data_IF_482272139110
#
_entry.id   IF_482272139110
#
_cell.length_a   1.000
_cell.length_b   1.000
_cell.length_c   1.000
_cell.angle_alpha   90.00
_cell.angle_beta   90.00
_cell.angle_gamma   90.00
#
_symmetry.space_group_name_H-M   'P 1'
#
loop_
_entity.id
_entity.type
_entity.pdbx_description
1 polymer ?
#
# COMPACT_ATOMS: atom_id res chain seq x y z
N UNK A 1 9.46 8.45 -12.43
CA UNK A 1 11.21 8.00 -12.09
C UNK A 1 10.60 6.80 -12.11
N UNK A 2 11.30 5.49 -12.68
CA UNK A 2 11.83 4.46 -12.32
C UNK A 2 12.95 4.71 -12.33
N UNK A 3 13.74 3.07 -11.36
CA UNK A 3 14.41 2.52 -10.73
C UNK A 3 14.95 1.05 -11.24
N UNK A 4 15.43 0.91 -12.28
CA UNK A 4 16.15 -0.71 -12.30
C UNK A 4 17.52 -1.07 -12.00
N UNK A 5 18.01 -2.15 -11.67
CA UNK A 5 19.25 -2.67 -11.55
C UNK A 5 19.24 -3.04 -13.01
N UNK A 6 20.88 -2.70 -13.53
CA UNK A 6 21.29 -3.32 -14.85
C UNK A 6 22.86 -3.83 -14.43
N UNK A 7 23.44 -5.04 -15.50
CA UNK A 7 24.33 -5.47 -15.01
C UNK A 7 25.53 -4.92 -14.22
N UNK A 8 26.20 -3.46 -14.41
CA UNK A 8 27.17 -2.66 -13.93
C UNK A 8 26.55 -1.25 -12.83
N UNK A 9 25.43 -1.39 -12.79
CA UNK A 9 24.50 0.24 -11.79
C UNK A 9 23.19 0.02 -11.85
N UNK A 10 22.75 1.18 -12.43
CA UNK A 10 21.29 1.55 -12.37
C UNK A 10 20.91 2.28 -13.50
N UNK A 11 19.56 2.11 -13.77
CA UNK A 11 19.35 2.55 -14.88
C UNK A 11 18.34 3.05 -14.48
N UNK A 12 17.75 4.66 -14.74
CA UNK A 12 16.99 5.66 -14.41
C UNK A 12 15.78 6.15 -15.37
N UNK A 13 14.80 5.82 -15.54
CA UNK A 13 13.82 6.13 -16.57
C UNK A 13 12.61 6.98 -16.37
N UNK A 14 12.88 8.23 -16.90
CA UNK A 14 11.94 9.55 -16.44
C UNK A 14 10.75 10.06 -17.58
N UNK A 15 9.86 9.91 -16.85
CA UNK A 15 8.40 10.87 -17.80
C UNK A 15 8.51 12.55 -17.90
N UNK A 16 8.51 13.19 -18.64
CA UNK A 16 8.96 14.14 -18.73
C UNK A 16 7.58 15.03 -19.90
N UNK A 17 7.18 15.74 -19.39
CA UNK A 17 5.99 16.05 -20.22
C UNK A 17 6.87 17.73 -21.61
N UNK A 18 6.86 16.87 -22.64
CA UNK A 18 7.28 17.74 -24.01
C UNK A 18 7.18 19.17 -24.07
N UNK A 19 7.54 20.29 -23.46
CA UNK A 19 7.46 21.55 -23.61
C UNK A 19 6.10 22.15 -24.85
N UNK A 20 5.12 22.41 -24.17
CA UNK A 20 4.11 23.20 -25.57
C UNK A 20 4.81 24.03 -26.97
N UNK A 21 4.98 23.62 -27.89
CA UNK A 21 4.91 24.25 -29.22
C UNK A 21 3.76 24.92 -29.60
N UNK A 22 3.63 26.18 -29.21
CA UNK A 22 2.28 26.66 -29.64
C UNK A 22 1.79 26.59 -30.87
N UNK A 23 0.86 25.91 -31.46
CA UNK A 23 0.46 25.86 -32.25
C UNK A 23 -0.08 24.54 -33.11
N UNK A 24 0.53 23.42 -32.47
CA UNK A 24 -0.21 21.82 -33.17
C UNK A 24 -1.62 21.35 -32.28
N UNK A 25 -2.28 21.57 -32.69
CA UNK A 25 -3.44 20.25 -32.29
C UNK A 25 -3.20 18.66 -32.19
N UNK A 26 -2.23 18.23 -31.24
CA UNK A 26 -1.19 17.18 -31.66
C UNK A 26 -2.37 16.04 -30.07
N UNK A 27 -2.36 14.87 -30.72
CA UNK A 27 -2.41 13.85 -30.06
C UNK A 27 -1.93 13.90 -28.24
N UNK A 28 -2.83 13.86 -27.46
CA UNK A 28 -2.07 13.93 -26.11
C UNK A 28 -0.87 12.88 -26.11
N UNK A 29 -0.88 11.75 -26.35
CA UNK A 29 0.60 10.92 -26.34
C UNK A 29 1.47 11.39 -26.96
N UNK A 30 1.64 12.44 -27.76
CA UNK A 30 2.53 13.66 -28.21
C UNK A 30 3.06 14.63 -27.10
N UNK A 31 2.57 14.95 -26.21
CA UNK A 31 2.83 15.92 -25.47
C UNK A 31 3.91 15.50 -24.23
N UNK A 32 4.58 13.99 -24.30
CA UNK A 32 5.30 13.18 -23.19
C UNK A 32 6.83 12.46 -23.90
N UNK A 33 7.37 13.02 -23.29
CA UNK A 33 8.81 12.34 -23.60
C UNK A 33 9.42 11.23 -22.48
N UNK A 34 10.10 10.26 -22.94
CA UNK A 34 10.03 9.33 -21.74
C UNK A 34 11.67 8.63 -21.87
N UNK A 35 12.74 9.43 -21.36
CA UNK A 35 13.78 9.16 -21.04
C UNK A 35 14.96 8.52 -20.38
N UNK A 36 16.19 7.75 -21.04
CA UNK A 36 16.56 7.38 -19.56
C UNK A 36 18.50 7.18 -19.88
N UNK A 37 18.44 7.28 -18.51
CA UNK A 37 20.13 6.85 -18.45
C UNK A 37 21.10 6.11 -17.29
N UNK A 38 21.73 5.48 -17.89
CA UNK A 38 22.48 4.19 -17.28
C UNK A 38 23.49 4.54 -16.69
N UNK A 39 23.70 4.55 -15.17
CA UNK A 39 25.49 4.57 -14.43
C UNK A 39 25.03 3.88 -13.47
N UNK A 40 26.38 3.83 -12.76
CA UNK A 40 26.92 3.32 -11.81
C UNK A 40 25.98 3.30 -10.58
N UNK A 41 25.53 4.72 -10.07
CA UNK A 41 24.50 5.34 -8.86
C UNK A 41 24.22 6.22 -9.21
N UNK A 42 23.01 6.86 -8.69
CA UNK A 42 22.00 7.21 -8.59
C UNK A 42 21.95 8.69 -9.11
N UNK A 43 23.07 9.13 -8.47
CA UNK A 43 23.35 10.80 -8.57
C UNK A 43 24.14 10.92 -9.99
N UNK A 44 24.71 10.18 -10.65
CA UNK A 44 25.51 10.09 -11.77
C UNK A 44 24.49 9.56 -13.30
N UNK A 45 23.58 9.25 -13.06
CA UNK A 45 22.27 8.85 -13.46
C UNK A 45 21.83 9.98 -14.08
N UNK A 46 21.26 11.02 -13.00
CA UNK A 46 20.77 12.39 -12.78
C UNK A 46 21.70 13.17 -13.70
N UNK A 47 23.03 13.29 -13.30
CA UNK A 47 23.65 14.17 -14.22
C UNK A 47 23.94 13.58 -15.73
N UNK A 48 23.68 12.75 -16.23
CA UNK A 48 23.91 11.59 -17.29
C UNK A 48 22.74 12.39 -18.35
N UNK A 49 21.21 12.09 -16.99
CA UNK A 49 19.94 13.14 -17.65
C UNK A 49 19.98 14.15 -18.23
N UNK A 50 20.76 15.27 -17.32
CA UNK A 50 21.03 16.50 -17.51
C UNK A 50 21.98 16.69 -18.46
N UNK A 51 22.30 15.98 -18.64
CA UNK A 51 23.55 16.41 -19.96
C UNK A 51 23.10 15.85 -21.39
N UNK A 52 21.99 15.53 -21.09
CA UNK A 52 21.08 14.58 -22.54
C UNK A 52 20.36 15.45 -22.79
N UNK A 53 19.76 16.29 -21.91
CA UNK A 53 18.73 17.15 -22.17
C UNK A 53 18.26 18.92 -22.21
N UNK A 54 17.91 19.02 -23.12
CA UNK A 54 17.92 20.53 -23.81
C UNK A 54 17.47 21.36 -22.74
N UNK A 55 17.04 21.20 -21.80
CA UNK A 55 16.64 22.18 -20.37
C UNK A 55 16.56 21.59 -19.00
N UNK A 56 17.04 22.20 -18.02
CA UNK A 56 17.10 21.70 -16.62
C UNK A 56 15.81 21.37 -16.06
N UNK A 57 15.99 19.91 -15.66
CA UNK A 57 14.84 19.07 -14.85
C UNK A 57 14.98 19.59 -13.46
N UNK A 58 14.16 19.58 -13.25
CA UNK A 58 13.47 20.27 -11.67
C UNK A 58 13.37 18.41 -11.38
N UNK A 59 13.51 17.87 -10.18
CA UNK A 59 13.21 16.71 -9.63
C UNK A 59 12.33 16.96 -8.65
N UNK A 60 12.34 18.31 -8.13
CA UNK A 60 11.69 18.51 -6.40
C UNK A 60 10.05 18.48 -7.06
N UNK A 61 9.73 18.25 -8.10
CA UNK A 61 8.15 17.95 -8.37
C UNK A 61 7.82 16.67 -8.54
N UNK A 62 8.83 15.92 -8.61
CA UNK A 62 8.61 14.41 -9.04
C UNK A 62 7.58 13.88 -8.29
N UNK A 63 6.88 13.39 -8.54
CA UNK A 63 5.35 13.11 -7.87
C UNK A 63 5.18 11.39 -7.57
N UNK A 64 5.94 10.50 -8.50
CA UNK A 64 6.18 8.97 -8.47
C UNK A 64 7.39 8.80 -8.58
N UNK A 65 8.40 7.44 -7.86
CA UNK A 65 9.30 6.64 -7.50
C UNK A 65 8.98 5.93 -7.98
N UNK A 66 9.04 4.25 -8.62
CA UNK A 66 9.17 3.21 -8.81
C UNK A 66 10.59 2.37 -8.91
N UNK A 67 10.48 1.70 -7.93
CA UNK A 67 11.89 1.11 -7.93
C UNK A 67 11.06 -0.65 -8.38
N UNK A 68 11.51 -1.21 -9.60
CA UNK A 68 11.86 -2.54 -9.64
C UNK A 68 11.89 -3.46 -8.20
N UNK A 69 11.10 -4.58 -8.08
CA UNK A 69 11.29 -5.69 -7.00
C UNK A 69 12.87 -5.88 -6.79
N UNK A 70 13.55 -6.09 -8.12
CA UNK A 70 15.00 -6.60 -7.94
C UNK A 70 15.72 -5.28 -7.15
N UNK A 71 15.71 -4.14 -7.36
CA UNK A 71 16.48 -2.63 -6.64
C UNK A 71 15.60 -2.97 -5.75
N UNK A 72 14.67 -3.21 -5.17
CA UNK A 72 14.29 -3.08 -3.61
C UNK A 72 14.82 -4.22 -2.80
N UNK A 73 14.76 -5.47 -3.05
CA UNK A 73 15.43 -6.74 -2.85
C UNK A 73 17.22 -6.58 -2.35
N UNK A 74 17.49 -5.67 -2.55
CA UNK A 74 18.94 -5.47 -3.24
C UNK A 74 19.62 -4.61 -1.64
N UNK A 75 20.60 -5.33 -1.56
CA UNK A 75 21.28 -5.05 0.09
C UNK A 75 21.61 -3.48 0.41
N UNK A 76 21.93 -2.74 -1.25
CA UNK A 76 22.74 -1.33 -1.40
C UNK A 76 20.75 -0.66 -1.11
N UNK A 77 19.65 -1.30 -0.90
CA UNK A 77 18.74 -0.64 -1.46
C UNK A 77 18.38 0.85 -0.29
N UNK A 78 18.70 0.57 1.17
CA UNK A 78 18.72 2.10 2.06
C UNK A 78 19.76 2.79 1.72
N UNK A 79 20.66 2.05 0.90
CA UNK A 79 21.85 3.41 0.45
C UNK A 79 21.16 4.31 -0.60
N UNK A 80 20.62 3.87 -0.93
CA UNK A 80 19.79 4.55 -2.50
C UNK A 80 18.44 5.32 -2.40
N UNK A 81 18.31 4.59 -1.25
CA UNK A 81 16.93 5.96 -0.59
C UNK A 81 17.70 6.94 0.18
N UNK A 82 18.38 6.73 0.83
CA UNK A 82 19.26 7.61 1.91
C UNK A 82 19.64 8.78 0.70
N UNK A 83 20.98 8.45 -0.32
CA UNK A 83 21.34 8.90 -1.06
C UNK A 83 20.19 9.72 -2.00
N UNK A 84 18.98 9.22 -2.55
CA UNK A 84 17.94 10.65 -2.65
C UNK A 84 17.46 11.53 -1.56
N UNK A 85 17.40 11.35 -0.61
CA UNK A 85 17.05 12.12 0.29
C UNK A 85 18.36 13.16 0.80
N UNK A 86 19.31 12.85 1.00
CA UNK A 86 20.43 13.59 1.51
C UNK A 86 20.87 14.79 0.34
N UNK A 87 20.42 14.11 -0.89
CA UNK A 87 20.89 14.94 -2.32
C UNK A 87 20.34 15.92 -2.72
N UNK A 88 19.16 15.94 -1.73
CA UNK A 88 18.01 17.12 -2.06
C UNK A 88 17.48 17.67 -3.18
N UNK A 89 17.82 16.90 -4.08
CA UNK A 89 17.44 16.62 -6.01
C UNK A 89 15.97 15.98 -5.88
N UNK A 90 15.75 15.37 -5.35
CA UNK A 90 14.37 14.49 -5.10
C UNK A 90 13.07 15.51 -4.55
N UNK A 91 12.31 15.55 -4.79
CA UNK A 91 11.15 16.11 -3.71
C UNK A 91 10.41 15.20 -2.69
N UNK A 92 10.43 15.10 -1.49
CA UNK A 92 10.39 14.98 -0.53
C UNK A 92 8.88 13.68 -0.12
N UNK A 93 7.94 14.58 -1.25
CA UNK A 93 6.72 14.38 -1.59
C UNK A 93 6.50 13.14 -2.46
N UNK A 94 7.18 13.25 -3.12
CA UNK A 94 7.12 11.93 -4.13
C UNK A 94 6.72 10.40 -3.44
N UNK A 95 5.67 9.90 -3.89
CA UNK A 95 4.96 8.67 -3.71
C UNK A 95 5.84 7.58 -4.37
N UNK A 96 6.58 6.78 -3.06
CA UNK A 96 7.02 5.15 -3.53
C UNK A 96 6.29 4.38 -3.88
N UNK A 97 6.46 3.50 -5.06
CA UNK A 97 6.28 2.46 -4.89
C UNK A 97 7.41 1.53 -5.38
N UNK A 98 6.58 -0.25 -5.30
CA UNK A 98 7.49 -1.27 -5.40
C UNK A 98 6.96 -1.83 -7.01
N UNK A 99 7.61 -2.07 -8.08
CA UNK A 99 7.08 -3.01 -9.24
C UNK A 99 7.01 -4.29 -9.29
N UNK A 100 6.85 -5.30 -9.27
CA UNK A 100 7.04 -6.57 -9.57
C UNK A 100 7.47 -6.94 -11.19
N UNK A 101 7.46 -5.97 -12.20
CA UNK A 101 7.95 -5.91 -13.22
C UNK A 101 9.01 -4.62 -13.14
N UNK A 102 9.69 -4.23 -14.56
CA UNK A 102 11.24 -3.32 -14.44
C UNK A 102 9.80 -1.99 -14.04
N UNK A 103 10.77 -1.26 -13.34
CA UNK A 103 10.55 -0.23 -13.24
C UNK A 103 9.98 0.83 -14.44
N UNK A 104 11.10 0.82 -15.63
CA UNK A 104 10.81 1.05 -16.99
C UNK A 104 9.72 0.87 -17.63
N UNK A 105 9.05 -0.22 -17.50
CA UNK A 105 7.91 -0.42 -18.02
C UNK A 105 6.68 0.00 -18.07
N UNK A 106 6.68 0.51 -16.36
CA UNK A 106 5.71 1.08 -15.42
C UNK A 106 5.53 2.23 -15.85
N UNK A 107 6.39 3.37 -16.36
CA UNK A 107 7.06 4.30 -16.46
C UNK A 107 6.45 4.83 -17.61
N UNK A 108 7.01 3.79 -18.75
CA UNK A 108 6.87 3.55 -20.16
C UNK A 108 4.99 3.64 -20.62
N UNK A 109 4.39 2.79 -19.57
CA UNK A 109 2.89 2.54 -19.58
C UNK A 109 2.36 3.44 -18.68
N UNK A 110 2.57 4.64 -18.49
CA UNK A 110 1.79 5.59 -17.79
C UNK A 110 1.05 6.25 -18.87
N UNK A 111 0.05 6.39 -18.69
CA UNK A 111 -1.09 7.19 -19.89
C UNK A 111 -1.90 7.99 -18.92
N UNK A 112 -2.02 9.00 -19.52
CA UNK A 112 -3.03 10.48 -19.02
C UNK A 112 -4.58 9.46 -19.26
N UNK A 113 -5.69 9.84 -19.18
CA UNK A 113 -6.60 9.94 -18.70
C UNK A 113 -6.80 10.87 -20.07
N UNK A 114 -8.25 10.39 -21.04
CA UNK A 114 -9.02 11.19 -21.91
C UNK A 114 -9.09 12.69 -21.79
N UNK A 115 -8.22 13.53 -22.12
CA UNK A 115 -8.73 14.83 -21.90
C UNK A 115 -7.89 15.48 -20.46
N UNK A 116 -7.43 15.01 -20.00
CA UNK A 116 -6.51 15.33 -18.93
C UNK A 116 -4.72 15.30 -19.02
N UNK A 117 -3.76 16.00 -18.91
CA UNK A 117 -2.43 16.32 -18.65
C UNK A 117 -2.34 14.66 -17.56
N UNK A 118 -1.29 14.27 -17.76
CA UNK A 118 -0.59 13.17 -17.43
C UNK A 118 -0.42 13.60 -15.46
N UNK A 119 -0.02 14.63 -15.20
CA UNK A 119 0.28 14.88 -14.18
C UNK A 119 -1.21 14.71 -13.36
N UNK A 120 -2.14 15.34 -13.84
CA UNK A 120 -3.64 15.37 -12.91
C UNK A 120 -4.20 14.27 -13.28
N UNK A 121 -4.02 12.99 -14.31
CA UNK A 121 -4.44 11.79 -14.36
C UNK A 121 -4.06 10.71 -13.29
N UNK A 122 -2.23 11.36 -13.04
CA UNK A 122 -1.29 10.63 -11.72
C UNK A 122 -1.93 10.89 -10.26
N UNK A 123 -1.78 12.32 -10.15
CA UNK A 123 -2.71 12.56 -8.86
C UNK A 123 -3.55 12.47 -8.65
N UNK A 124 -4.88 12.44 -9.82
CA UNK A 124 -6.05 11.27 -9.29
C UNK A 124 -6.46 10.01 -9.17
N UNK A 125 -5.15 9.46 -10.15
CA UNK A 125 -5.00 7.73 -9.57
C UNK A 125 -4.38 7.61 -8.29
N UNK A 126 -3.30 8.35 -8.05
CA UNK A 126 -2.95 8.40 -6.37
C UNK A 126 -3.73 8.89 -5.25
N UNK A 127 -4.40 9.44 -5.32
CA UNK A 127 -5.73 9.92 -4.34
C UNK A 127 -6.65 8.70 -4.28
N UNK A 128 -7.33 8.22 -5.54
CA UNK A 128 -8.35 7.43 -5.49
C UNK A 128 -8.08 5.96 -4.57
N UNK A 129 -6.69 6.03 -4.38
CA UNK A 129 -6.16 5.10 -4.15
C UNK A 129 -6.52 5.02 -2.04
N UNK A 130 -6.37 6.03 -1.71
CA UNK A 130 -6.55 6.41 -0.43
C UNK A 130 -8.10 6.18 0.24
N UNK A 131 -8.94 6.11 -0.63
CA UNK A 131 -10.49 5.84 -0.43
C UNK A 131 -10.61 3.93 -0.63
N UNK A 132 -9.62 3.53 -1.49
CA UNK A 132 -9.69 2.02 -1.86
C UNK A 132 -9.15 1.30 -0.60
N UNK A 133 -8.32 1.50 0.09
CA UNK A 133 -7.92 0.82 1.45
C UNK A 133 -7.05 -0.73 0.63
N UNK A 134 -7.26 -0.54 -0.47
CA UNK A 134 -6.16 -1.94 -1.13
C UNK A 134 -4.48 -1.57 -1.05
N UNK A 135 -4.74 -0.33 -0.89
CA UNK A 135 -2.68 0.04 -1.54
C UNK A 135 -2.06 0.66 0.18
N UNK A 136 -1.08 0.73 0.35
CA UNK A 136 -0.26 1.25 1.19
C UNK A 136 0.63 2.79 0.20
N UNK A 137 0.19 3.80 0.56
CA UNK A 137 0.67 5.00 -0.02
C UNK A 137 1.55 5.28 1.06
N UNK A 138 2.88 5.84 0.57
CA UNK A 138 3.92 6.35 1.49
C UNK A 138 4.91 7.00 0.12
N UNK A 139 4.51 8.32 0.86
CA UNK A 139 5.86 9.16 0.43
C UNK A 139 7.33 9.28 0.57
N UNK A 140 8.21 9.95 -0.24
CA UNK A 140 9.79 9.45 0.13
C UNK A 140 10.29 9.52 1.45
N UNK A 141 10.04 10.83 2.45
CA UNK A 141 10.37 11.00 3.37
C UNK A 141 9.89 10.13 4.40
N UNK A 142 8.73 10.03 4.67
CA UNK A 142 8.20 8.98 5.36
C UNK A 142 8.28 7.20 5.12
N UNK A 143 8.50 7.60 3.96
CA UNK A 143 9.27 5.50 4.00
C UNK A 143 11.00 5.80 4.75
N UNK A 144 11.67 6.82 4.38
CA UNK A 144 13.06 6.87 4.82
C UNK A 144 12.70 7.12 6.28
N UNK A 145 12.12 7.62 7.13
CA UNK A 145 11.51 7.66 8.29
C UNK A 145 11.57 6.51 8.60
N UNK A 146 10.59 5.87 7.97
CA UNK A 146 10.03 4.45 8.86
C UNK A 146 11.02 3.64 8.64
N UNK A 147 12.08 3.43 7.12
CA UNK A 147 13.47 2.33 7.49
C UNK A 147 14.56 3.20 8.65
N UNK A 148 14.84 3.99 8.53
CA UNK A 148 15.88 4.47 9.75
C UNK A 148 15.09 4.58 11.44
N UNK A 149 13.80 4.14 11.63
CA UNK A 149 12.74 4.36 12.44
C UNK A 149 13.10 3.03 13.47
N UNK A 150 12.87 3.01 14.59
CA UNK A 150 12.96 1.70 15.58
C UNK A 150 11.31 1.21 15.94
N UNK A 151 9.81 2.14 15.51
CA UNK A 151 9.14 1.24 15.97
C UNK A 151 8.01 1.32 15.42
N UNK A 152 8.57 1.56 13.75
CA UNK A 152 7.81 1.00 12.51
C UNK A 152 8.49 0.31 11.36
N UNK A 153 8.32 -0.56 11.35
CA UNK A 153 9.02 -0.88 10.09
C UNK A 153 7.86 -0.74 8.47
N UNK A 154 8.97 0.17 7.61
CA UNK A 154 8.50 0.36 6.36
C UNK A 154 7.72 -0.06 5.50
N UNK A 155 6.57 0.02 4.80
CA UNK A 155 5.66 0.15 3.61
C UNK A 155 5.72 0.83 2.64
N UNK A 156 5.19 0.30 1.61
CA UNK A 156 4.79 0.74 -0.06
C UNK A 156 3.98 0.14 -0.69
N UNK A 157 3.19 0.62 -1.26
CA UNK A 157 2.51 0.24 -2.55
C UNK A 157 2.97 -0.24 -3.42
N UNK A 158 2.74 -1.79 -3.95
CA UNK A 158 3.15 -2.41 -4.85
C UNK A 158 2.06 -1.76 -6.46
N UNK A 159 3.44 -1.67 -7.51
CA UNK A 159 2.49 -1.38 -8.86
C UNK A 159 2.96 -2.74 -9.89
N UNK A 160 2.01 -2.93 -10.69
CA UNK A 160 2.43 -4.07 -11.81
C UNK A 160 1.56 -3.06 -13.21
N UNK A 161 2.19 -4.20 -14.65
CA UNK A 161 1.21 -4.11 -15.47
C UNK A 161 -0.23 -5.20 -15.57
N UNK A 162 -0.74 -5.01 -15.84
CA UNK A 162 -2.14 -5.63 -15.95
C UNK A 162 -1.87 -6.39 -17.06
N UNK A 163 -1.72 -7.75 -16.37
CA UNK A 163 -1.89 -9.42 -17.21
C UNK A 163 -3.55 -9.39 -17.92
N UNK A 164 -3.33 -9.91 -19.38
CA UNK A 164 -4.41 -10.66 -19.72
C UNK A 164 -4.67 -11.94 -18.61
N UNK A 165 -6.10 -11.45 -18.65
CA UNK A 165 -7.09 -12.26 -17.34
C UNK A 165 -7.90 -12.78 -17.75
N UNK A 166 -7.76 -14.57 -17.66
CA UNK A 166 -9.44 -14.90 -17.71
C UNK A 166 -10.02 -14.97 -16.33
N UNK A 167 -10.94 -13.94 -16.90
CA UNK A 167 -12.35 -13.46 -15.87
C UNK A 167 -12.89 -14.52 -15.25
N UNK A 168 -13.22 -15.91 -15.66
CA UNK A 168 -13.89 -16.61 -15.34
C UNK A 168 -12.83 -17.75 -14.22
N UNK A 169 -12.13 -17.54 -14.48
CA UNK A 169 -10.97 -18.16 -13.25
C UNK A 169 -10.56 -17.48 -12.15
N UNK A 170 -10.49 -16.49 -11.94
CA UNK A 170 -10.37 -15.43 -11.12
C UNK A 170 -11.56 -15.40 -9.98
N UNK A 171 -12.95 -14.83 -10.67
CA UNK A 171 -13.99 -14.96 -9.89
C UNK A 171 -14.11 -16.31 -9.07
N UNK A 172 -13.49 -17.40 -9.50
CA UNK A 172 -13.80 -18.86 -8.86
C UNK A 172 -12.50 -18.94 -7.57
N UNK A 173 -11.77 -18.08 -7.54
CA UNK A 173 -10.71 -18.34 -6.32
C UNK A 173 -10.62 -17.37 -5.40
N UNK A 174 -11.48 -16.07 -5.44
CA UNK A 174 -11.57 -14.79 -5.04
C UNK A 174 -12.23 -15.42 -3.57
N UNK A 175 -11.62 -15.23 -2.13
CA UNK A 175 -12.42 -15.58 -1.26
C UNK A 175 -12.60 -14.43 -0.52
N UNK A 176 -11.80 -13.40 -0.37
CA UNK A 176 -12.03 -11.83 -0.40
C UNK A 176 -12.03 -10.66 -1.36
N UNK A 177 -12.78 -9.60 -1.32
CA UNK A 177 -12.13 -8.58 -2.49
C UNK A 177 -10.53 -8.02 -2.54
N UNK A 178 -10.23 -8.11 -3.33
CA UNK A 178 -8.46 -7.44 -2.93
C UNK A 178 -7.30 -8.55 -2.69
N UNK A 179 -7.99 -9.81 -2.21
CA UNK A 179 -7.27 -10.94 -2.35
C UNK A 179 -6.18 -11.55 -3.45
N UNK A 180 -5.35 -10.59 -3.94
CA UNK A 180 -4.02 -10.58 -5.06
C UNK A 180 -3.06 -9.23 -5.02
N UNK A 181 -2.41 -10.32 -5.30
CA UNK A 181 -1.35 -8.57 -6.53
C UNK A 181 -1.59 -8.13 -7.18
N UNK A 182 -1.28 -6.85 -7.81
CA UNK A 182 -1.15 -6.10 -8.74
C UNK A 182 -0.81 -6.82 -10.25
N UNK A 183 -1.47 -6.40 -11.25
CA UNK A 183 -1.31 -7.65 -12.45
C UNK A 183 -2.10 -8.59 -12.24
N UNK A 184 -3.21 -8.99 -11.57
CA UNK A 184 -3.87 -10.09 -11.89
C UNK A 184 -5.29 -9.61 -11.26
N UNK A 185 -5.72 -8.16 -11.47
CA UNK A 185 -6.95 -7.73 -11.04
C UNK A 185 -7.76 -8.67 -12.14
N UNK A 186 -9.13 -8.92 -11.80
CA UNK A 186 -10.33 -9.47 -12.77
C UNK A 186 -11.21 -8.24 -13.64
N UNK A 187 -10.29 -7.17 -14.34
CA UNK A 187 -10.16 -5.71 -14.83
C UNK A 187 -9.98 -6.51 -16.03
N UNK A 188 -10.57 -5.91 -17.55
CA UNK A 188 -10.01 -5.27 -18.57
C UNK A 188 -10.33 -3.43 -18.58
N UNK A 189 -8.91 -3.01 -19.36
CA UNK A 189 -9.21 -1.78 -19.56
C UNK A 189 -8.22 -1.10 -20.67
N UNK A 190 -7.68 -0.76 -20.78
CA UNK A 190 -7.03 0.29 -21.39
C UNK A 190 -5.28 0.42 -20.69
N UNK A 191 -5.92 1.08 -19.25
CA UNK A 191 -4.88 1.42 -18.63
C UNK A 191 -4.27 0.38 -17.87
N UNK A 192 -2.85 0.19 -18.82
CA UNK A 192 -2.24 -1.00 -17.95
C UNK A 192 -1.76 -1.54 -16.40
N UNK A 193 -1.25 0.27 -16.38
CA UNK A 193 -0.30 0.17 -14.24
C UNK A 193 -1.56 0.10 -13.55
N UNK A 194 -1.44 -0.69 -12.82
CA UNK A 194 -2.38 -1.42 -11.28
C UNK A 194 -1.41 -1.30 -10.46
N UNK A 195 -1.77 -0.59 -8.79
CA UNK A 195 -1.76 -0.34 -7.95
C UNK A 195 -2.12 -1.01 -6.80
N UNK A 196 -1.69 -1.83 -6.33
CA UNK A 196 -2.39 -2.50 -5.10
C UNK A 196 -1.47 -3.56 -4.31
N UNK A 197 -1.66 -3.72 -2.74
CA UNK A 197 -1.05 -4.55 -2.08
C UNK A 197 0.21 -3.70 -1.55
N UNK A 198 1.10 -3.73 -0.99
CA UNK A 198 2.56 -3.59 -0.72
C UNK A 198 3.63 -4.43 -0.35
N UNK A 199 4.56 -3.88 -0.70
CA UNK A 199 6.06 -4.57 -0.13
C UNK A 199 6.11 -3.75 1.56
N UNK A 200 6.83 -5.41 2.12
CA UNK A 200 7.12 -4.75 3.58
C UNK A 200 8.85 -4.80 3.60
N UNK A 201 9.28 -3.77 4.15
CA UNK A 201 10.80 -3.75 4.10
C UNK A 201 11.26 -3.82 5.43
N UNK A 202 12.09 -4.21 5.70
CA UNK A 202 13.27 -4.70 6.66
C UNK A 202 14.29 -3.49 7.23
N UNK A 203 14.74 -2.67 7.59
CA UNK A 203 15.94 -1.85 7.82
C UNK A 203 16.63 -1.55 6.70
N UNK A 204 16.58 -2.40 5.46
CA UNK A 204 17.63 -2.16 4.59
C UNK A 204 17.08 -2.50 3.02
N UNK A 205 16.34 -3.43 3.21
CA UNK A 205 15.64 -4.31 1.51
C UNK A 205 14.11 -4.30 1.87
N UNK A 206 13.59 -4.70 1.16
CA UNK A 206 12.36 -5.56 0.67
C UNK A 206 12.03 -6.65 0.86
N UNK A 207 11.55 -7.49 1.90
CA UNK A 207 11.49 -8.47 2.30
C UNK A 207 10.33 -9.60 2.05
N UNK A 208 9.68 -8.80 1.94
CA UNK A 208 7.54 -9.60 1.41
C UNK A 208 6.80 -8.81 0.53
N UNK A 209 5.40 -9.41 0.60
CA UNK A 209 4.24 -8.68 -0.20
C UNK A 209 3.47 -8.85 0.66
N UNK A 210 2.28 -7.92 0.57
CA UNK A 210 0.88 -8.21 0.87
C UNK A 210 -0.08 -7.91 -0.11
N UNK A 211 -0.93 -8.56 0.07
CA UNK A 211 -1.99 -8.85 -1.18
C UNK A 211 -3.26 -6.94 -0.85
N UNK A 212 -3.66 -6.80 -1.70
CA UNK A 212 -4.71 -5.31 -1.21
C UNK A 212 -5.46 -5.83 0.26
N UNK A 213 -6.08 -7.25 0.35
CA UNK A 213 -6.73 -7.29 1.04
C UNK A 213 -5.72 -7.38 2.61
N UNK A 214 -4.68 -8.31 2.22
CA UNK A 214 -3.70 -7.86 3.69
C UNK A 214 -3.47 -7.00 4.19
N UNK A 215 -3.47 -5.72 3.04
CA UNK A 215 -2.91 -4.34 3.61
C UNK A 215 -4.40 -3.54 4.15
N UNK A 216 -5.43 -4.30 3.89
CA UNK A 216 -6.70 -3.37 4.56
C UNK A 216 -6.77 -4.47 5.83
N UNK A 217 -6.27 -5.30 6.19
CA UNK A 217 -6.34 -6.49 7.47
C UNK A 217 -5.47 -5.41 8.12
N UNK A 218 -4.09 -5.14 7.92
CA UNK A 218 -3.06 -4.43 8.25
C UNK A 218 -3.34 -2.75 8.66
N UNK A 219 -4.51 -2.02 7.42
CA UNK A 219 -4.90 -0.59 7.82
C UNK A 219 -6.22 -0.56 9.32
N UNK A 220 -6.90 -2.26 9.43
CA UNK A 220 -7.25 -2.28 10.50
C UNK A 220 -6.44 -2.37 11.93
N UNK A 221 -5.43 -2.82 11.99
CA UNK A 221 -4.21 -3.01 13.11
C UNK A 221 -3.64 -1.42 13.27
N UNK A 222 -3.83 -0.65 12.46
CA UNK A 222 -3.16 0.84 12.89
C UNK A 222 -4.35 1.69 12.91
N UNK A 223 -5.29 1.35 12.90
CA UNK A 223 -6.41 2.08 12.85
C UNK A 223 -6.98 3.70 12.18
N UNK A 224 -6.97 2.66 10.46
CA UNK A 224 -6.43 3.87 9.55
C UNK A 224 -7.56 3.56 8.40
N UNK A 225 -8.23 2.29 8.81
CA UNK A 225 -9.35 2.33 7.86
C UNK A 225 -11.41 2.56 7.82
N UNK A 226 -11.43 3.26 6.89
CA UNK A 226 -12.32 4.56 6.46
C UNK A 226 -13.63 3.51 6.30
N UNK A 227 -13.56 2.54 4.62
CA UNK A 227 -14.59 2.08 3.80
C UNK A 227 -13.85 0.91 3.50
N UNK A 228 -14.17 -0.57 3.60
CA UNK A 228 -13.76 -1.44 3.10
C UNK A 228 -14.82 -2.43 2.77
N UNK A 229 -14.44 -3.22 1.61
CA UNK A 229 -15.38 -4.44 1.14
C UNK A 229 -15.18 -5.39 1.72
N UNK A 230 -16.29 -6.38 2.77
CA UNK A 230 -15.94 -7.62 3.00
C UNK A 230 -16.88 -8.27 2.13
N UNK A 231 -16.76 -9.64 2.26
CA UNK A 231 -17.48 -11.04 2.39
C UNK A 231 -17.75 -11.79 3.20
N UNK A 232 -18.99 -11.79 4.10
CA UNK A 232 -19.38 -12.55 4.93
C UNK A 232 -19.81 -13.93 4.53
N UNK A 233 -19.42 -14.83 4.83
CA UNK A 233 -20.24 -16.25 3.86
C UNK A 233 -20.24 -17.58 5.73
N UNK A 234 -21.31 -16.86 6.40
CA UNK A 234 -21.77 -17.75 7.70
C UNK A 234 -22.34 -19.38 6.78
N UNK A 235 -21.88 -20.70 7.45
CA UNK A 235 -22.75 -21.74 6.94
C UNK A 235 -23.73 -21.90 7.08
N UNK A 236 -24.75 -21.56 7.84
CA UNK A 236 -26.42 -21.04 7.79
C UNK A 236 -27.07 -19.84 7.26
N UNK A 237 -26.15 -18.98 6.73
CA UNK A 237 -27.05 -17.99 5.82
C UNK A 237 -26.26 -17.84 4.65
N UNK A 238 -27.17 -16.79 3.73
CA UNK A 238 -26.84 -16.67 2.80
C UNK A 238 -25.21 -15.55 2.75
N UNK A 239 -24.26 -15.56 1.74
CA UNK A 239 -23.32 -14.74 1.47
C UNK A 239 -23.48 -13.22 1.39
N UNK A 240 -22.83 -12.56 1.99
CA UNK A 240 -23.43 -10.98 2.38
C UNK A 240 -21.80 -9.93 1.65
N UNK A 241 -22.55 -9.53 0.96
CA UNK A 241 -21.49 -8.28 1.33
C UNK A 241 -21.59 -7.13 1.86
N UNK A 242 -20.87 -6.43 2.65
CA UNK A 242 -20.41 -5.44 3.61
C UNK A 242 -19.33 -4.56 2.98
N UNK A 243 -19.87 -3.45 3.75
CA UNK A 243 -18.94 -2.49 3.81
C UNK A 243 -18.32 -2.50 5.38
N UNK A 244 -17.03 -2.68 5.93
CA UNK A 244 -16.82 -2.49 7.29
C UNK A 244 -15.87 -1.40 7.41
N UNK A 245 -16.52 -0.99 8.58
CA UNK A 245 -15.70 0.76 9.05
C UNK A 245 -14.93 0.62 10.41
N UNK A 246 -14.04 1.04 10.76
CA UNK A 246 -13.28 0.82 12.11
C UNK A 246 -14.66 1.87 12.98
N UNK A 247 -14.85 1.37 14.09
CA UNK A 247 -16.00 2.12 15.03
C UNK A 247 -15.14 2.97 16.60
N UNK A 248 -13.93 2.55 16.72
CA UNK A 248 -12.64 2.89 17.28
C UNK A 248 -11.59 3.05 17.39
N UNK A 249 -10.61 3.48 17.43
CA UNK A 249 -9.22 3.47 17.44
C UNK A 249 -9.01 1.83 17.99
N UNK A 250 -8.03 1.06 17.56
CA UNK A 250 -7.44 0.23 17.71
C UNK A 250 -7.05 -0.21 19.50
N UNK A 251 -7.36 -0.35 20.47
CA UNK A 251 -6.36 -0.94 21.95
C UNK A 251 -5.45 -1.51 21.90
N UNK A 252 -4.49 -1.50 22.22
CA UNK A 252 -3.17 -2.18 22.18
C UNK A 252 -2.48 -1.91 23.48
N UNK A 253 -2.32 -3.05 24.02
CA UNK A 253 -1.81 -3.71 25.50
C UNK A 253 -0.23 -4.72 25.36
N UNK A 254 1.02 -4.41 25.83
CA UNK A 254 1.90 -4.63 25.33
C UNK A 254 2.55 -5.80 27.00
N UNK A 255 2.25 -6.50 27.09
CA UNK A 255 3.73 -7.17 28.40
C UNK A 255 4.98 -7.60 27.66
N UNK A 256 5.77 -6.66 27.44
CA UNK A 256 7.37 -6.64 27.34
C UNK A 256 8.23 -7.78 27.97
N UNK A 257 7.81 -7.81 29.48
CA UNK A 257 8.39 -8.74 30.42
C UNK A 257 8.18 -10.28 29.57
N UNK A 258 6.59 -10.86 29.48
CA UNK A 258 6.56 -11.79 28.83
C UNK A 258 6.41 -11.96 27.42
N UNK A 259 6.61 -10.82 26.48
CA UNK A 259 6.35 -11.23 24.85
C UNK A 259 5.15 -11.11 24.05
N UNK A 260 3.95 -10.54 25.27
CA UNK A 260 2.72 -10.99 25.13
C UNK A 260 2.19 -9.40 24.64
N UNK A 261 1.55 -9.45 23.50
CA UNK A 261 1.15 -8.19 22.87
C UNK A 261 -0.82 -8.92 22.48
N UNK A 262 -1.65 -7.70 23.07
CA UNK A 262 -2.98 -7.89 22.88
C UNK A 262 -3.66 -6.70 22.46
N UNK A 263 -4.72 -7.27 21.03
CA UNK A 263 -4.67 -5.89 20.24
C UNK A 263 -6.39 -6.06 19.95
N UNK A 264 -7.13 -5.66 20.35
CA UNK A 264 -8.85 -5.34 20.31
C UNK A 264 -9.10 -4.00 19.13
N UNK A 265 -9.39 -4.55 18.43
CA UNK A 265 -10.33 -4.00 17.06
C UNK A 265 -11.60 -4.02 17.44
N UNK A 266 -12.34 -2.40 16.86
CA UNK A 266 -13.60 -2.40 17.10
C UNK A 266 -14.28 -2.21 15.14
N UNK A 267 -15.34 -2.80 15.15
CA UNK A 267 -15.55 -2.95 13.79
C UNK A 267 -17.41 -3.01 13.34
N UNK A 268 -17.64 -1.95 12.49
CA UNK A 268 -18.97 -1.92 12.17
C UNK A 268 -18.94 -2.28 10.69
N UNK A 269 -20.21 -3.49 10.91
CA UNK A 269 -19.97 -3.56 9.21
C UNK A 269 -21.68 -3.08 8.74
N UNK A 270 -21.64 -2.42 7.76
CA UNK A 270 -22.99 -2.03 6.92
C UNK A 270 -23.40 -2.73 6.16
N UNK A 271 -24.43 -3.77 5.91
CA UNK A 271 -25.12 -4.02 5.06
C UNK A 271 -25.88 -3.71 3.72
N UNK A 272 -25.40 -4.60 2.62
CA UNK A 272 -25.65 -3.40 0.64
C UNK A 272 -27.42 -4.20 1.12
N UNK A 273 -28.13 -4.89 2.43
CA UNK A 273 -29.54 -5.44 2.06
C UNK A 273 -30.34 -4.03 1.56
N UNK A 274 -31.55 -4.08 1.29
CA UNK A 274 -32.56 -3.52 1.11
C UNK A 274 -33.76 -3.29 2.04
N UNK A 275 -33.52 -4.38 3.51
CA UNK A 275 -34.22 -4.53 4.40
C UNK A 275 -33.52 -4.77 5.64
N UNK A 276 -33.93 -4.36 6.69
CA UNK A 276 -33.32 -4.57 8.36
C UNK A 276 -33.40 -6.06 8.32
N UNK A 277 -32.21 -6.43 8.78
CA UNK A 277 -31.95 -7.83 9.72
C UNK A 277 -32.64 -8.59 10.77
N UNK A 278 -33.24 -9.87 10.51
CA UNK A 278 -33.59 -10.41 11.48
C UNK A 278 -32.67 -10.76 12.82
N UNK A 279 -33.18 -10.44 14.11
CA UNK A 279 -32.19 -10.82 15.35
C UNK A 279 -31.31 -12.23 14.79
N UNK A 280 -31.85 -13.44 14.04
CA UNK A 280 -31.31 -14.20 14.14
C UNK A 280 -29.95 -14.02 13.05
N UNK A 281 -30.07 -13.56 11.92
CA UNK A 281 -29.55 -13.23 10.62
C UNK A 281 -28.02 -12.17 11.54
N UNK A 282 -28.28 -10.88 12.26
CA UNK A 282 -27.86 -10.00 13.29
C UNK A 282 -26.96 -10.69 14.21
N UNK A 283 -27.26 -11.71 14.35
CA UNK A 283 -26.11 -12.38 15.23
C UNK A 283 -24.92 -13.66 14.57
N UNK A 284 -26.02 -13.80 13.62
CA UNK A 284 -24.83 -15.31 12.75
C UNK A 284 -23.97 -14.46 12.47
N UNK A 285 -24.25 -13.38 11.47
CA UNK A 285 -23.02 -12.48 10.54
C UNK A 285 -22.40 -12.02 11.83
N UNK A 286 -22.65 -11.01 13.03
CA UNK A 286 -21.66 -11.11 13.55
C UNK A 286 -20.73 -11.82 14.41
N UNK A 287 -21.42 -13.20 14.49
CA UNK A 287 -20.33 -14.29 14.96
C UNK A 287 -19.33 -14.82 13.98
N UNK A 288 -20.20 -14.51 12.27
CA UNK A 288 -18.95 -14.86 11.35
C UNK A 288 -18.09 -13.58 11.66
N UNK A 289 -18.57 -12.45 11.32
CA UNK A 289 -17.60 -11.46 11.15
C UNK A 289 -16.48 -11.67 12.14
N UNK A 290 -17.06 -11.77 13.27
CA UNK A 290 -16.28 -11.84 14.13
C UNK A 290 -14.65 -13.06 14.17
N UNK A 291 -15.45 -14.03 14.27
CA UNK A 291 -14.61 -15.32 13.56
C UNK A 291 -13.74 -15.30 12.75
N UNK A 292 -14.15 -14.98 11.89
CA UNK A 292 -13.21 -14.54 10.26
C UNK A 292 -12.29 -13.56 10.32
N UNK A 293 -12.54 -12.36 10.51
CA UNK A 293 -11.55 -11.47 11.05
C UNK A 293 -10.72 -11.91 12.41
N UNK A 294 -10.82 -12.51 13.10
CA UNK A 294 -9.70 -13.13 14.31
C UNK A 294 -8.66 -14.28 13.54
N UNK A 295 -9.32 -14.75 12.80
CA UNK A 295 -8.93 -15.65 12.17
C UNK A 295 -7.89 -15.04 10.76
N UNK A 296 -8.09 -14.31 10.16
CA UNK A 296 -7.59 -13.51 8.92
C UNK A 296 -6.50 -12.53 9.68
N UNK A 297 -6.68 -11.83 10.74
CA UNK A 297 -5.85 -10.77 11.05
C UNK A 297 -4.82 -11.96 11.91
N UNK A 298 -4.94 -12.90 12.36
CA UNK A 298 -4.17 -13.52 13.13
C UNK A 298 -3.09 -14.13 12.02
N UNK A 299 -3.58 -14.60 11.21
CA UNK A 299 -2.66 -15.16 9.81
C UNK A 299 -1.90 -13.86 9.46
N UNK A 300 -2.34 -12.58 9.15
CA UNK A 300 -1.60 -11.36 8.68
C UNK A 300 -0.57 -11.31 9.77
N UNK A 301 -0.73 -11.09 11.21
CA UNK A 301 0.51 -11.41 11.97
C UNK A 301 1.03 -12.50 11.72
N UNK A 302 1.05 -13.90 11.90
CA UNK A 302 2.38 -14.58 11.52
C UNK A 302 2.36 -14.68 10.53
N UNK A 303 2.49 -13.96 9.03
CA UNK A 303 2.74 -13.71 7.64
C UNK A 303 3.70 -12.29 7.96
N UNK A 304 3.30 -11.10 9.18
CA UNK A 304 4.21 -10.11 9.60
C UNK A 304 5.71 -10.99 10.55
N UNK A 305 5.31 -11.63 11.51
CA UNK A 305 6.58 -12.61 12.07
C UNK A 305 7.50 -12.99 11.80
N UNK A 306 6.76 -13.94 10.53
CA UNK A 306 7.79 -14.56 10.30
C UNK A 306 8.58 -13.86 9.08
N UNK A 307 7.70 -12.68 8.57
CA UNK A 307 9.01 -11.92 7.31
C UNK A 307 9.98 -10.93 8.73
N UNK A 308 9.77 -10.84 9.79
CA UNK A 308 10.38 -10.13 11.07
C UNK A 308 10.15 -9.13 11.01
N UNK A 309 9.29 -8.14 10.63
CA UNK A 309 9.26 -6.76 10.43
C UNK A 309 7.29 -6.43 11.13
N UNK A 310 7.76 -5.50 11.54
CA UNK A 310 6.74 -4.53 12.14
C UNK A 310 5.84 -3.37 11.73
N UNK A 311 5.23 -3.56 10.62
CA UNK A 311 4.53 -2.51 9.41
C UNK A 311 3.45 -1.35 10.61
N UNK A 312 2.73 -2.48 11.67
CA UNK A 312 1.92 -1.95 12.54
C UNK A 312 2.39 -1.28 13.48
N UNK A 313 3.15 -1.01 13.93
CA UNK A 313 3.96 -0.24 14.88
C UNK A 313 4.06 -0.46 16.49
N UNK A 314 3.80 -2.34 16.76
CA UNK A 314 3.45 -2.33 18.18
C UNK A 314 4.92 -2.38 18.92
N UNK A 315 5.85 -1.92 18.54
CA UNK A 315 7.19 -1.49 19.22
C UNK A 315 6.67 0.04 19.44
N UNK A 316 5.89 0.68 18.60
CA UNK A 316 5.91 2.38 19.26
C UNK A 316 4.92 2.19 20.57
N UNK A 317 4.20 1.57 20.46
CA UNK A 317 3.06 1.54 21.78
C UNK A 317 4.20 1.04 22.79
N UNK A 318 5.22 -0.15 22.68
CA UNK A 318 6.40 -0.93 23.61
C UNK A 318 7.00 -0.50 24.23
N UNK A 319 7.71 1.01 23.20
CA UNK A 319 8.85 1.80 23.68
C UNK A 319 8.30 2.67 24.78
N UNK A 320 6.96 2.60 24.69
CA UNK A 320 6.20 3.37 25.94
C UNK A 320 7.07 3.64 27.27
N UNK A 321 6.64 2.18 27.38
CA UNK A 321 6.91 1.17 28.74
C UNK A 321 9.17 1.40 29.22
N UNK A 322 9.15 1.99 28.58
CA UNK A 322 10.87 1.90 28.78
C UNK A 322 11.19 3.07 29.03
N UNK A 323 12.21 3.12 30.24
CA UNK A 323 12.49 4.54 31.15
C UNK A 323 13.60 5.33 30.01
N UNK A 324 14.21 4.55 29.33
CA UNK A 324 15.58 5.02 28.55
C UNK A 324 15.25 4.17 27.56
N UNK A 325 15.90 5.65 26.02
CA UNK A 325 16.30 4.72 25.44
C UNK A 325 17.50 3.51 24.60
N UNK A 326 18.24 3.67 25.78
CA UNK A 326 19.32 2.80 26.48
C UNK A 326 18.31 1.26 26.40
N UNK A 327 17.84 1.34 27.19
CA UNK A 327 16.74 0.15 27.73
C UNK A 327 15.66 -0.35 26.47
N UNK A 328 15.68 0.33 25.73
CA UNK A 328 14.82 0.11 24.77
C UNK A 328 15.60 -0.57 23.78
N UNK A 329 17.30 -0.27 23.38
CA UNK A 329 17.80 -0.40 22.90
C UNK A 329 18.11 -2.42 23.26
N UNK A 330 18.69 -2.31 24.81
CA UNK A 330 18.81 -3.23 24.66
C UNK A 330 17.62 -4.31 24.88
N UNK A 331 16.72 -4.20 25.01
CA UNK A 331 15.55 -5.16 24.60
C UNK A 331 15.57 -5.59 23.40
N UNK A 332 16.12 -5.54 22.30
CA UNK A 332 16.22 -5.74 20.77
C UNK A 332 14.94 -5.82 20.35
N UNK A 333 14.06 -5.40 19.92
CA UNK A 333 12.76 -5.56 19.84
C UNK A 333 12.16 -6.37 18.67
N UNK A 334 13.10 -6.38 17.35
CA UNK A 334 13.43 -6.51 15.96
C UNK A 334 13.35 -8.52 16.14
N UNK A 335 14.31 -8.89 17.22
CA UNK A 335 15.04 -10.04 17.92
C UNK A 335 13.69 -11.10 17.77
N UNK A 336 12.84 -10.17 19.44
CA UNK A 336 12.53 -10.97 20.01
C UNK A 336 10.72 -10.77 19.13
N UNK A 337 10.48 -9.83 18.04
CA UNK A 337 9.23 -9.47 17.79
C UNK A 337 8.94 -11.08 16.81
N UNK A 338 9.40 -11.71 16.33
CA UNK A 338 9.08 -13.09 15.44
C UNK A 338 8.23 -14.20 16.43
N UNK A 339 8.68 -14.51 18.06
CA UNK A 339 8.43 -14.93 18.90
C UNK A 339 7.57 -14.46 19.96
N UNK A 340 7.14 -13.62 19.78
CA UNK A 340 5.87 -12.83 20.51
C UNK A 340 4.69 -13.42 20.29
N UNK A 341 3.69 -13.35 21.57
CA UNK A 341 2.38 -14.24 21.23
C UNK A 341 1.48 -12.95 21.11
N UNK A 342 0.69 -12.85 19.67
CA UNK A 342 -0.34 -11.05 19.58
C UNK A 342 -1.77 -12.21 19.67
N UNK A 343 -2.41 -11.92 20.55
CA UNK A 343 -3.66 -12.19 21.19
C UNK A 343 -4.97 -10.97 20.15
N UNK A 344 -5.67 -11.38 19.43
CA UNK A 344 -6.49 -10.53 18.44
C UNK A 344 -7.67 -10.82 18.92
N UNK A 345 -8.50 -9.28 19.67
CA UNK A 345 -9.76 -9.58 19.81
C UNK A 345 -10.75 -8.52 18.85
N UNK A 346 -11.58 -9.38 18.41
CA UNK A 346 -12.53 -8.41 17.30
C UNK A 346 -13.51 -8.34 17.81
N UNK A 347 -14.35 -6.67 18.10
CA UNK A 347 -15.87 -6.27 18.59
C UNK A 347 -16.58 -6.22 17.02
N UNK A 348 -17.31 -6.68 16.70
CA UNK A 348 -18.39 -6.78 15.50
C UNK A 348 -19.73 -6.14 15.78
N UNK A 349 -20.20 -5.22 15.07
CA UNK A 349 -21.38 -4.61 15.42
C UNK A 349 -21.48 -4.92 13.91
N UNK A 350 -22.59 -5.59 13.43
CA UNK A 350 -23.91 -5.06 12.33
C UNK A 350 -24.41 -3.94 12.39
N UNK A 351 -24.45 -3.33 11.21
CA UNK A 351 -25.41 -2.13 11.28
C UNK A 351 -26.52 -2.66 10.11
N UNK A 352 -27.70 -2.35 10.51
CA UNK A 352 -29.00 -2.00 9.15
C UNK A 352 -29.01 -0.68 8.46
N UNK A 353 -29.62 -1.13 7.47
CA UNK A 353 -29.58 0.15 6.46
C UNK A 353 -30.31 1.47 7.03
N UNK A 354 -29.86 2.42 6.80
CA UNK A 354 -30.18 3.54 7.38
C UNK A 354 -29.72 3.73 8.78
N UNK A 355 -28.28 2.82 9.63
CA UNK A 355 -27.74 3.65 10.74
C UNK A 355 -26.65 4.22 10.61
N UNK A 356 -26.03 4.36 9.63
CA UNK A 356 -25.11 5.09 9.21
C UNK A 356 -24.92 6.47 9.47
N UNK A 357 -23.47 7.53 9.75
CA UNK A 357 -23.61 8.51 9.94
C UNK A 357 -23.71 9.12 8.39
N UNK A 358 -24.41 9.68 7.91
CA UNK A 358 -24.84 9.88 6.83
C UNK A 358 -25.03 9.58 5.54
N UNK A 359 -26.32 8.12 5.84
CA UNK A 359 -27.31 8.24 4.99
C UNK A 359 -28.34 8.60 4.06
N UNK A 360 -28.19 10.18 3.30
CA UNK A 360 -28.57 10.19 2.65
C UNK A 360 -29.03 8.89 1.58
N UNK A 361 -30.19 8.99 1.01
CA UNK A 361 -30.83 8.47 -0.31
C UNK A 361 -29.88 8.94 -1.11
N UNK A 362 -29.24 7.97 -2.09
CA UNK A 362 -28.49 7.96 -3.33
C UNK A 362 -29.72 8.64 -4.33
N UNK A 363 -30.52 9.69 -4.16
CA UNK A 363 -31.22 10.30 -5.27
C UNK A 363 -30.44 10.34 -6.71
N UNK A 364 -30.43 9.60 -7.26
CA UNK A 364 -29.77 9.96 -9.05
C UNK A 364 -30.73 11.03 -9.40
N UNK A 365 -29.54 11.91 -9.62
CA UNK A 365 -30.74 12.78 -10.37
C UNK A 365 -29.43 12.71 -11.84
#
# INVERSE_FOLDING_TARGET
>A
MGIDCVEDGLQLTVHMPRGASAGESGDPASEYTVVTAQARGFSTCLDMLRVGLPRKVNYMQLMLIVFSEEVARNEGFFALVEEMITSQQIGPHATVSVSQCRASEIIENLQPQVGMSLTRSLEGALKSLESTTYADRQQLMMFYHEMVGQTRDATTMLSDLQQPVDLGRLIAKERQPGDMLPGQLPVEHQYRVVRMGAALMDDKRMVATLTGYEVQLMGILKGDVTDSLIILAPEDLPELTTYVRQSAPPKVSIDAAHGRIQAEVFLSFYTLLDRPMTPGEHAGYTACAEGMMHEHLSQLIGKLQRSGVDPIGFAGYAVRGFPTVLRWQEYAWKERWPGMTVDIIVSAHMRDPGDGPGSQPYTAH
#
